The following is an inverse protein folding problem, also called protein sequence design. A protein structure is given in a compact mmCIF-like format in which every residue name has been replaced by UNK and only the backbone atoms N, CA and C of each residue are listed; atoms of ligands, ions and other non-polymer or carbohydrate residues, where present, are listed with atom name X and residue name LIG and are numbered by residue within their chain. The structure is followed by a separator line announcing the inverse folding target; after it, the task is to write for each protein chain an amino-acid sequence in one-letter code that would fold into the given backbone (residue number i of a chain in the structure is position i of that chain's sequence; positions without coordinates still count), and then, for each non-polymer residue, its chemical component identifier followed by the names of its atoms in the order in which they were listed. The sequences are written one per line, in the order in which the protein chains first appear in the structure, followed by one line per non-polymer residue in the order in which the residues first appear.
data_IF_031689075383
#
_entry.id   IF_031689075383
#
_cell.length_a   1.000
_cell.length_b   1.000
_cell.length_c   1.000
_cell.angle_alpha   90.00
_cell.angle_beta   90.00
_cell.angle_gamma   90.00
#
_symmetry.space_group_name_H-M   'P 1'
#
loop_
_entity.id
_entity.type
_entity.pdbx_description
1 polymer ?
#
# COMPACT_ATOMS: atom_id res chain seq x y z
N UNK A 1 -4.61 10.78 12.18
CA UNK A 1 -4.22 9.63 11.02
C UNK A 1 -3.05 9.88 9.85
N UNK A 2 -3.18 11.33 9.40
CA UNK A 2 -2.34 11.09 8.48
C UNK A 2 -0.76 11.67 8.62
N UNK A 3 -0.70 12.29 9.93
CA UNK A 3 0.98 12.96 10.37
C UNK A 3 1.48 12.52 10.04
N UNK A 4 1.21 10.66 11.07
CA UNK A 4 2.62 9.44 11.72
C UNK A 4 2.86 9.01 10.40
N UNK A 5 1.54 8.75 9.35
CA UNK A 5 2.36 7.50 7.82
C UNK A 5 2.88 9.01 7.18
N UNK A 6 2.76 9.97 6.80
CA UNK A 6 3.28 11.18 5.93
C UNK A 6 4.78 11.23 7.12
N UNK A 7 4.74 11.17 8.07
CA UNK A 7 6.42 11.39 8.58
C UNK A 7 6.64 9.73 8.55
N UNK A 8 6.59 9.20 8.88
CA UNK A 8 7.00 7.21 8.41
C UNK A 8 7.20 7.36 6.83
N UNK A 9 6.61 7.71 5.81
CA UNK A 9 6.86 7.78 4.59
C UNK A 9 8.01 8.20 4.17
N UNK A 10 8.23 9.50 4.82
CA UNK A 10 9.65 10.58 4.72
C UNK A 10 10.38 10.37 5.24
N UNK A 11 10.67 9.11 6.33
CA UNK A 11 11.71 8.99 6.76
C UNK A 11 12.40 7.61 6.21
N UNK A 12 11.18 6.23 5.64
CA UNK A 12 11.63 5.53 4.66
C UNK A 12 12.53 6.11 3.57
N UNK A 13 11.67 7.30 2.56
CA UNK A 13 12.26 8.18 1.39
C UNK A 13 13.82 8.50 1.69
N UNK A 14 14.06 9.34 2.97
CA UNK A 14 15.22 9.82 3.64
C UNK A 14 16.51 8.78 3.39
N UNK A 15 15.72 7.37 4.12
CA UNK A 15 16.65 5.94 4.09
C UNK A 15 17.51 5.66 3.12
N UNK A 16 16.66 5.78 1.83
CA UNK A 16 17.10 5.27 0.31
C UNK A 16 17.63 5.94 0.11
N UNK A 17 17.52 7.96 0.12
CA UNK A 17 18.27 8.52 -0.28
C UNK A 17 19.58 9.07 0.09
N UNK A 18 20.51 8.52 0.15
CA UNK A 18 21.72 8.93 0.86
C UNK A 18 22.31 10.76 0.20
N UNK A 19 21.06 11.69 0.37
CA UNK A 19 21.41 12.98 0.56
C UNK A 19 21.39 14.17 -0.28
N UNK A 20 21.42 13.68 -1.81
CA UNK A 20 20.61 14.88 -2.72
C UNK A 20 19.35 14.75 -3.10
N UNK A 21 18.64 16.04 -3.34
CA UNK A 21 17.78 16.37 -3.95
C UNK A 21 17.74 16.24 -5.55
N UNK A 22 17.13 14.70 -5.67
CA UNK A 22 16.55 14.49 -7.38
C UNK A 22 15.00 13.95 -7.03
N UNK A 23 14.55 14.89 -8.06
CA UNK A 23 13.10 14.60 -7.92
C UNK A 23 13.00 13.51 -8.50
N UNK A 24 12.55 12.17 -7.64
CA UNK A 24 11.79 10.88 -7.54
C UNK A 24 10.42 10.93 -7.77
N UNK A 25 10.18 9.97 -8.73
CA UNK A 25 9.31 9.46 -9.13
C UNK A 25 9.03 8.03 -8.01
N UNK A 26 8.39 8.35 -7.04
CA UNK A 26 8.06 7.17 -6.29
C UNK A 26 6.78 6.17 -6.30
N UNK A 27 6.92 5.36 -6.53
CA UNK A 27 5.54 4.04 -5.97
C UNK A 27 5.85 3.66 -5.09
N UNK A 28 4.49 3.88 -5.02
CA UNK A 28 3.61 2.79 -3.22
C UNK A 28 2.71 1.87 -3.66
N UNK A 29 2.83 0.81 -3.39
CA UNK A 29 2.11 -0.21 -3.51
C UNK A 29 0.83 -0.51 -2.32
N UNK A 30 -0.20 -0.07 -2.13
CA UNK A 30 -0.88 -0.13 -0.90
C UNK A 30 -1.55 -1.56 -1.03
N UNK A 31 -1.35 -2.28 0.18
CA UNK A 31 -1.48 -3.65 0.33
C UNK A 31 -2.48 -4.10 1.50
N UNK A 32 -3.14 -5.23 1.44
CA UNK A 32 -4.15 -5.67 2.52
C UNK A 32 -5.47 -6.61 2.53
N UNK A 33 -5.93 -7.35 3.43
CA UNK A 33 -6.95 -8.28 3.29
C UNK A 33 -7.66 -7.45 2.95
N UNK A 34 -9.08 -8.21 1.98
CA UNK A 34 -9.73 -7.83 2.14
C UNK A 34 -10.96 -6.67 3.17
N UNK A 35 -11.30 -6.07 3.10
CA UNK A 35 -12.06 -4.68 4.05
C UNK A 35 -11.64 -4.31 5.59
N UNK A 36 -9.90 -4.53 5.35
CA UNK A 36 -9.42 -3.91 6.06
C UNK A 36 -9.05 -1.88 6.41
N UNK A 37 -9.62 -1.50 5.16
CA UNK A 37 -9.69 -0.09 4.80
C UNK A 37 -8.74 0.23 3.56
N UNK A 38 -8.56 -0.15 2.95
CA UNK A 38 -7.47 -0.08 1.87
C UNK A 38 -7.88 1.16 1.25
N UNK A 39 -9.33 1.01 0.71
CA UNK A 39 -10.28 2.44 -0.02
C UNK A 39 -9.95 3.65 0.36
N UNK A 40 -10.37 3.64 2.04
CA UNK A 40 -10.54 4.90 2.73
C UNK A 40 -9.17 5.03 2.68
N UNK A 41 -7.92 4.85 3.02
CA UNK A 41 -7.06 5.27 2.92
C UNK A 41 -6.18 5.70 1.82
N UNK A 42 -6.48 4.87 0.53
CA UNK A 42 -6.41 5.19 -0.90
C UNK A 42 -7.19 6.72 -1.15
N UNK A 43 -8.22 6.78 -1.08
CA UNK A 43 -8.56 8.31 -0.99
C UNK A 43 -8.31 8.84 0.03
N UNK A 44 -8.00 8.79 1.16
CA UNK A 44 -7.16 9.97 1.73
C UNK A 44 -6.13 10.18 1.58
N UNK A 45 -5.09 9.82 0.81
CA UNK A 45 -3.81 10.09 0.14
C UNK A 45 -4.03 10.60 -0.98
N UNK A 46 -4.82 10.06 -1.87
CA UNK A 46 -4.81 10.71 -3.46
C UNK A 46 -6.02 11.67 -3.67
N UNK A 47 -6.85 11.92 -2.62
CA UNK A 47 -8.01 12.95 -3.24
C UNK A 47 -8.70 12.66 -4.15
N UNK A 48 -8.75 13.60 -4.94
CA UNK A 48 -9.40 13.76 -6.84
C UNK A 48 -8.47 13.18 -7.50
N UNK A 49 -7.42 12.85 -7.30
CA UNK A 49 -6.51 12.46 -8.54
C UNK A 49 -6.15 11.18 -8.59
N UNK A 50 -6.94 10.60 -9.00
CA UNK A 50 -7.03 8.69 -9.07
C UNK A 50 -7.69 8.60 -10.58
N UNK A 51 -6.95 7.43 -10.92
CA UNK A 51 -7.14 6.83 -12.61
C UNK A 51 -7.59 5.27 -11.89
N UNK A 52 -9.17 5.10 -12.52
CA UNK A 52 -9.79 3.66 -12.16
C UNK A 52 -9.61 3.50 -13.43
N UNK A 53 -9.04 1.60 -13.49
CA UNK A 53 -9.49 1.29 -15.22
C UNK A 53 -9.36 -0.47 -14.28
N UNK A 54 -8.95 -1.20 -15.61
CA UNK A 54 -8.59 -2.61 -14.85
C UNK A 54 -6.71 -2.99 -15.71
N UNK A 55 -6.77 -4.04 -14.41
CA UNK A 55 -5.66 -4.06 -14.63
C UNK A 55 -5.09 -5.37 -16.25
N UNK A 56 -4.29 -5.05 -16.93
CA UNK A 56 -3.98 -5.88 -18.40
C UNK A 56 -4.89 -7.06 -18.59
N UNK A 57 -5.61 -7.57 -19.43
CA UNK A 57 -5.42 -8.74 -19.89
C UNK A 57 -7.24 -9.54 -18.91
N UNK A 58 -7.15 -8.59 -17.83
CA UNK A 58 -8.36 -8.52 -16.82
C UNK A 58 -9.21 -7.76 -16.66
N UNK A 59 -10.73 -8.57 -16.04
CA UNK A 59 -11.46 -8.04 -15.29
C UNK A 59 -11.30 -7.21 -13.43
N UNK A 60 -10.17 -7.77 -12.97
CA UNK A 60 -9.77 -6.82 -11.98
C UNK A 60 -9.46 -5.53 -12.00
N UNK A 61 -10.27 -4.62 -11.09
CA UNK A 61 -10.63 -3.57 -10.88
C UNK A 61 -8.86 -2.61 -10.69
N UNK A 62 -8.06 -1.96 -11.16
CA UNK A 62 -6.83 -1.21 -11.03
C UNK A 62 -6.90 0.27 -10.28
N UNK A 63 -6.79 1.02 -9.16
CA UNK A 63 -6.87 2.25 -9.18
C UNK A 63 -5.29 2.83 -8.99
N UNK A 64 -5.30 3.78 -9.55
CA UNK A 64 -3.56 4.37 -8.97
C UNK A 64 -4.26 5.73 -8.69
N UNK A 65 -2.98 6.82 -7.99
CA UNK A 65 -3.42 7.89 -7.81
C UNK A 65 -1.56 8.51 -7.13
N UNK A 66 -1.85 10.25 -7.34
CA UNK A 66 -1.00 10.67 -7.09
C UNK A 66 -1.57 11.32 -5.61
N UNK A 67 -0.79 11.50 -4.59
CA UNK A 67 -0.06 11.78 -3.44
C UNK A 67 -0.92 13.20 -3.53
N UNK A 68 -1.75 13.86 -2.40
CA UNK A 68 -2.06 15.09 -2.11
C UNK A 68 -0.92 15.79 -1.81
N UNK A 69 -0.69 17.37 -1.57
CA UNK A 69 0.42 17.89 -0.51
C UNK A 69 1.62 18.04 -0.95
N UNK A 70 2.63 17.00 -1.78
CA UNK A 70 3.66 16.77 -1.69
C UNK A 70 3.89 17.22 -3.59
N UNK A 71 4.68 19.13 -3.24
CA UNK A 71 4.88 19.48 -4.66
C UNK A 71 6.20 19.63 -5.24
N UNK A 72 6.92 18.59 -4.44
CA UNK A 72 8.51 18.64 -4.85
C UNK A 72 8.49 17.06 -5.16
N UNK A 73 8.14 16.29 -4.97
CA UNK A 73 8.18 14.70 -5.33
C UNK A 73 7.03 13.73 -6.06
N UNK A 74 7.34 13.28 -7.20
CA UNK A 74 5.80 12.56 -7.69
C UNK A 74 5.74 11.36 -6.77
N UNK A 75 4.82 11.20 -6.12
CA UNK A 75 4.66 10.27 -5.59
C UNK A 75 3.38 9.63 -6.07
N UNK A 76 3.38 8.13 -6.68
CA UNK A 76 2.55 7.58 -6.71
C UNK A 76 1.80 6.80 -5.99
N UNK A 77 0.56 6.12 -6.00
CA UNK A 77 0.04 5.02 -4.97
C UNK A 77 -0.64 4.57 -5.93
N UNK A 78 -0.35 3.05 -6.11
CA UNK A 78 -1.41 1.37 -6.50
C UNK A 78 -2.04 1.40 -5.35
N UNK A 79 -3.68 1.44 -5.68
CA UNK A 79 -4.03 0.14 -4.54
C UNK A 79 -4.20 -1.22 -5.52
N UNK A 80 -3.67 -2.27 -4.76
CA UNK A 80 -3.64 -3.22 -4.96
C UNK A 80 -4.94 -4.25 -4.75
N UNK A 81 -5.39 -4.89 -5.08
CA UNK A 81 -6.50 -5.92 -4.81
C UNK A 81 -6.26 -6.47 -3.60
N UNK A 82 -7.74 -6.33 -2.46
CA UNK A 82 -7.60 -6.97 -1.32
C UNK A 82 -7.40 -8.72 -1.39
N UNK A 83 -6.23 -8.88 -0.69
CA UNK A 83 -5.70 -10.18 -1.02
C UNK A 83 -5.34 -10.31 0.49
N UNK A 84 -5.56 -12.07 0.86
CA UNK A 84 -5.09 -12.53 1.67
C UNK A 84 -3.99 -13.43 1.84
N UNK A 85 -3.56 -13.67 0.52
CA UNK A 85 -1.95 -14.23 0.41
C UNK A 85 -1.41 -13.95 -0.79
N UNK A 86 0.28 -13.80 -1.52
CA UNK A 86 0.77 -13.99 -2.78
C UNK A 86 0.35 -15.26 -3.12
N UNK A 87 0.00 -16.28 -2.84
CA UNK A 87 -0.17 -17.21 -3.59
C UNK A 87 -1.03 -17.46 -4.73
N UNK A 88 -1.01 -17.52 -6.20
CA UNK A 88 -1.64 -17.49 -6.86
C UNK A 88 -2.70 -17.75 -7.22
N UNK A 89 -3.32 -18.22 -6.48
CA UNK A 89 -5.35 -19.20 -6.55
C UNK A 89 -6.56 -18.60 -6.91
N UNK A 90 -6.51 -16.99 -6.83
CA UNK A 90 -6.99 -15.86 -7.36
C UNK A 90 -6.32 -15.40 -8.18
N UNK A 91 -7.61 -14.39 -8.90
CA UNK A 91 -6.61 -13.49 -10.13
C UNK A 91 -6.49 -12.14 -9.72
N UNK A 92 -6.76 -11.92 -7.83
CA UNK A 92 -6.01 -10.54 -7.27
C UNK A 92 -5.24 -11.03 -6.55
N UNK A 93 -5.11 -12.11 -6.47
CA UNK A 93 -3.63 -12.54 -5.83
C UNK A 93 -2.32 -13.06 -6.98
N UNK A 94 -3.01 -12.90 -8.19
CA UNK A 94 -1.66 -13.58 -9.40
C UNK A 94 -1.41 -11.77 -9.56
N UNK A 95 -2.57 -10.99 -9.74
CA UNK A 95 -2.24 -9.32 -10.51
C UNK A 95 -1.27 -8.83 -9.33
N UNK A 96 -2.03 -8.90 -7.95
CA UNK A 96 -0.93 -8.67 -7.06
C UNK A 96 0.17 -8.75 -7.26
N UNK A 97 0.92 -10.20 -7.02
CA UNK A 97 1.45 -10.92 -7.01
C UNK A 97 2.57 -10.55 -8.21
N UNK A 98 2.46 -10.00 -9.12
CA UNK A 98 2.80 -10.22 -10.93
C UNK A 98 3.19 -8.55 -10.85
N UNK A 99 2.37 -7.13 -9.93
CA UNK A 99 2.68 -6.41 -9.75
C UNK A 99 4.12 -6.21 -9.18
N UNK A 100 3.78 -6.66 -7.87
CA UNK A 100 4.72 -6.79 -6.60
C UNK A 100 6.28 -6.92 -7.55
N UNK A 101 6.22 -7.95 -8.53
CA UNK A 101 7.66 -8.59 -8.74
C UNK A 101 8.22 -7.76 -9.97
N UNK A 102 7.72 -7.03 -10.66
CA UNK A 102 7.30 -6.86 -12.04
C UNK A 102 7.77 -5.32 -12.67
N UNK A 103 6.72 -4.74 -11.60
CA UNK A 103 6.50 -3.45 -11.44
C UNK A 103 7.38 -2.34 -10.49
N UNK A 104 8.37 -3.10 -9.58
CA UNK A 104 9.17 -2.14 -8.76
C UNK A 104 8.89 -1.03 -8.24
N UNK A 105 7.96 -0.99 -6.88
CA UNK A 105 7.20 -0.24 -5.93
C UNK A 105 8.63 0.23 -5.31
N UNK A 106 9.08 1.04 -4.70
CA UNK A 106 10.23 1.63 -4.14
C UNK A 106 9.48 1.03 -2.59
N UNK A 107 8.29 1.28 -1.97
CA UNK A 107 7.15 0.99 -1.05
C UNK A 107 6.23 0.43 -1.08
N UNK A 108 5.69 -0.74 -0.07
CA UNK A 108 4.55 -1.43 0.37
C UNK A 108 4.00 -0.99 1.64
N UNK A 109 3.13 -0.08 1.54
CA UNK A 109 2.01 0.22 2.56
C UNK A 109 1.34 -1.16 3.00
N UNK A 110 1.08 -1.68 4.05
CA UNK A 110 0.49 -2.80 4.37
C UNK A 110 -0.53 -2.43 5.06
N UNK A 111 -1.84 -2.46 5.34
CA UNK A 111 -3.09 -2.23 6.03
C UNK A 111 -3.56 -3.54 6.62
N UNK A 112 -3.24 -3.53 7.86
CA UNK A 112 -3.32 -4.78 8.77
C UNK A 112 -4.84 -4.18 9.93
N UNK A 113 -5.85 -4.97 10.00
CA UNK A 113 -6.89 -5.19 10.63
C UNK A 113 -6.85 -5.43 11.63
N UNK A 114 -6.56 -4.46 13.15
CA UNK A 114 -6.12 -4.89 14.28
C UNK A 114 -6.68 -5.63 15.29
N UNK A 115 -8.21 -5.75 14.75
CA UNK A 115 -9.08 -6.54 15.29
C UNK A 115 -8.94 -8.07 14.77
N UNK A 116 -8.07 -8.45 13.65
CA UNK A 116 -8.16 -9.73 13.35
C UNK A 116 -6.57 -10.25 12.82
N UNK A 117 -5.94 -9.56 13.84
CA UNK A 117 -3.94 -8.83 13.58
C UNK A 117 -3.21 -10.52 13.31
N UNK A 118 -3.55 -11.59 13.26
CA UNK A 118 -3.28 -12.74 13.48
C UNK A 118 -3.19 -13.66 11.86
N UNK A 119 -4.36 -13.23 11.09
CA UNK A 119 -4.69 -13.39 9.75
C UNK A 119 -3.87 -12.42 9.12
N UNK A 120 -3.99 -10.76 9.26
CA UNK A 120 -3.33 -10.24 8.31
C UNK A 120 -2.05 -10.23 8.43
N UNK A 121 -1.21 -10.55 9.54
CA UNK A 121 -0.15 -10.85 9.43
C UNK A 121 0.78 -12.07 8.59
N UNK A 122 -0.22 -12.76 8.24
CA UNK A 122 0.25 -14.13 7.17
C UNK A 122 0.45 -13.41 6.06
N UNK A 123 -0.25 -12.21 5.24
CA UNK A 123 -0.08 -11.54 4.16
C UNK A 123 1.41 -10.47 4.41
N UNK A 124 1.74 -9.89 5.61
CA UNK A 124 2.45 -9.24 5.90
C UNK A 124 3.80 -10.17 5.61
N UNK A 125 3.96 -10.89 6.21
CA UNK A 125 5.09 -12.25 6.13
C UNK A 125 5.49 -12.06 4.91
N UNK A 126 4.81 -12.56 3.99
CA UNK A 126 4.88 -12.88 2.28
C UNK A 126 4.96 -11.63 1.47
N UNK A 127 4.98 -10.43 2.28
CA UNK A 127 5.24 -9.02 1.53
C UNK A 127 6.68 -8.90 2.01
N UNK A 128 7.03 -9.14 2.92
CA UNK A 128 8.50 -8.77 3.53
C UNK A 128 9.17 -9.96 2.54
N UNK A 129 9.38 -10.79 2.52
CA UNK A 129 9.73 -11.89 1.41
C UNK A 129 9.89 -11.52 0.22
N UNK A 130 9.01 -10.56 0.12
CA UNK A 130 9.45 -10.10 -2.09
C UNK A 130 10.89 -9.37 -2.04
N UNK A 131 11.12 -8.86 -0.41
CA UNK A 131 12.66 -7.56 -0.62
C UNK A 131 12.07 -6.14 -0.80
N UNK A 132 11.15 -5.73 -0.77
CA UNK A 132 10.57 -4.22 -1.37
C UNK A 132 10.40 -3.90 0.23
N UNK A 133 10.85 -2.66 0.47
CA UNK A 133 10.35 -2.26 1.94
C UNK A 133 8.99 -2.15 2.36
N UNK A 134 8.36 -2.64 3.75
CA UNK A 134 7.34 -2.74 3.76
C UNK A 134 7.03 -1.80 5.29
N UNK A 135 6.30 -1.01 5.01
CA UNK A 135 5.29 -0.26 6.52
C UNK A 135 4.28 -0.74 6.96
N UNK A 136 3.75 -1.38 8.08
CA UNK A 136 2.78 -1.67 8.68
C UNK A 136 2.15 -0.70 9.22
N UNK A 137 0.79 -0.34 8.21
CA UNK A 137 -0.66 1.15 8.68
C UNK A 137 -1.81 -0.25 10.26
N UNK A 138 -1.55 0.08 11.00
CA UNK A 138 -2.49 -0.46 11.84
C UNK A 138 -3.82 0.40 11.77
N UNK A 139 -4.64 -0.55 11.28
CA UNK A 139 -6.57 -0.05 10.76
C UNK A 139 -7.26 -0.48 12.33
N UNK A 140 -8.41 0.26 12.14
CA UNK A 140 -9.39 0.01 13.48
C UNK A 140 -8.40 -0.43 14.84
N UNK A 141 -7.66 0.27 15.55
CA UNK A 141 -7.47 0.02 16.50
C UNK A 141 -8.07 0.69 17.57
N UNK A 142 -9.32 1.49 17.21
CA UNK A 142 -10.05 2.08 18.27
C UNK A 142 -11.13 1.41 18.20
N UNK A 143 -11.24 0.05 17.32
CA UNK A 143 -12.19 -0.95 18.05
C UNK A 143 -11.84 -1.50 19.20
N UNK A 144 -10.64 -2.29 19.25
CA UNK A 144 -9.81 -2.73 20.59
C UNK A 144 -10.19 -2.27 21.48
N UNK A 145 -9.80 -0.67 21.69
CA UNK A 145 -9.59 -0.40 23.17
C UNK A 145 -11.28 -0.30 23.28
N UNK A 146 -12.01 -0.33 21.92
CA UNK A 146 -13.68 -0.33 22.79
C UNK A 146 -14.53 -1.95 23.33
N UNK A 147 -13.31 -2.77 22.95
CA UNK A 147 -13.60 -3.90 23.52
C UNK A 147 -12.56 -4.29 24.41
N UNK A 148 -12.18 -3.65 25.13
CA UNK A 148 -10.83 -3.43 26.60
C UNK A 148 -11.30 -4.32 27.12
#
# INVERSE_FOLDING_TARGET
MNYQLEKTMHNVLKLNNGGGKLKMNIKFALAGNPNCGKTTMFNALTGANQYVGNWPGVTVEKKEGKVKGNKEDNITVVDLPGIYSLSPYTLEEVVSRDFLLNEDPDVIIDLVDATNIERNLYLTTQLIETGVPVVVALNMADLIEKRG
#
